data_IF_884209523544
#
_entry.id   IF_884209523544
#
_cell.length_a   1.000
_cell.length_b   1.000
_cell.length_c   1.000
_cell.angle_alpha   90.00
_cell.angle_beta   90.00
_cell.angle_gamma   90.00
#
_symmetry.space_group_name_H-M   'P 1'
#
loop_
_entity.id
_entity.type
_entity.pdbx_description
1 polymer ?
#
# COMPACT_ATOMS: atom_id res chain seq x y z
N UNK A 1 16.27 -1.00 -36.99
CA UNK A 1 15.63 0.91 -37.37
C UNK A 1 14.49 0.65 -37.18
N UNK A 2 13.53 -0.74 -36.74
CA UNK A 2 12.20 -0.72 -35.89
C UNK A 2 12.17 -0.01 -34.45
N UNK A 3 12.89 -0.15 -33.90
CA UNK A 3 12.86 0.27 -32.37
C UNK A 3 13.84 1.81 -32.29
N UNK A 4 14.33 2.22 -33.09
CA UNK A 4 15.09 3.31 -32.90
C UNK A 4 13.97 5.10 -32.75
N UNK A 5 13.21 4.70 -33.46
CA UNK A 5 12.37 5.64 -33.75
C UNK A 5 10.83 5.76 -32.18
N UNK A 6 10.51 4.39 -31.67
CA UNK A 6 9.77 4.91 -30.09
C UNK A 6 11.11 4.72 -29.42
N UNK A 7 12.25 4.54 -29.66
CA UNK A 7 13.86 5.08 -28.48
C UNK A 7 13.25 6.62 -28.48
N UNK A 8 13.82 7.02 -29.64
CA UNK A 8 13.98 8.87 -29.79
C UNK A 8 12.86 9.33 -29.26
N UNK A 9 11.11 8.73 -29.46
CA UNK A 9 9.75 9.64 -28.77
C UNK A 9 10.38 9.25 -27.58
N UNK A 10 10.23 8.00 -27.25
CA UNK A 10 10.33 8.05 -25.44
C UNK A 10 11.21 8.95 -24.56
N UNK A 11 12.25 8.93 -25.15
CA UNK A 11 13.66 10.17 -24.62
C UNK A 11 12.88 11.42 -24.49
N UNK A 12 12.13 11.99 -25.90
CA UNK A 12 12.04 13.69 -26.11
C UNK A 12 10.88 13.36 -25.23
N UNK A 13 9.75 12.32 -25.05
CA UNK A 13 8.59 12.43 -24.19
C UNK A 13 9.21 13.10 -22.59
N UNK A 14 9.95 11.71 -22.56
CA UNK A 14 10.50 11.73 -20.86
C UNK A 14 10.94 12.90 -20.39
N UNK A 15 12.37 13.94 -21.61
CA UNK A 15 12.92 15.15 -21.26
C UNK A 15 11.64 16.10 -21.02
N UNK A 16 10.62 15.92 -21.74
CA UNK A 16 9.77 17.42 -21.85
C UNK A 16 8.80 17.38 -20.46
N UNK A 17 8.28 15.63 -20.12
CA UNK A 17 8.03 15.40 -18.42
C UNK A 17 8.42 15.80 -17.53
N UNK A 18 9.89 15.83 -17.73
CA UNK A 18 11.10 16.40 -16.89
C UNK A 18 10.78 17.87 -16.24
N UNK A 19 10.79 18.30 -17.43
CA UNK A 19 10.67 20.00 -17.71
C UNK A 19 9.70 20.49 -17.84
N UNK A 20 8.87 20.08 -17.66
CA UNK A 20 7.87 20.83 -17.19
C UNK A 20 7.36 20.63 -16.10
N UNK A 21 7.66 19.67 -15.38
CA UNK A 21 7.40 19.35 -13.79
C UNK A 21 8.02 20.96 -12.93
N UNK A 22 9.43 21.41 -13.42
CA UNK A 22 10.50 22.54 -13.37
C UNK A 22 9.77 23.58 -13.56
N UNK A 23 8.78 24.01 -14.66
CA UNK A 23 8.69 25.07 -15.25
C UNK A 23 6.61 25.13 -15.46
N UNK A 24 6.32 26.11 -13.95
CA UNK A 24 4.40 25.99 -14.16
C UNK A 24 4.39 27.06 -14.99
N UNK A 25 4.45 27.39 -15.94
CA UNK A 25 4.47 28.30 -17.00
C UNK A 25 3.85 27.76 -18.53
N UNK A 26 2.18 28.01 -18.94
CA UNK A 26 1.87 27.60 -19.97
C UNK A 26 3.22 28.15 -21.21
N UNK A 27 3.71 27.13 -22.27
CA UNK A 27 2.21 25.82 -22.40
C UNK A 27 2.82 24.59 -21.34
N UNK A 28 3.52 24.08 -20.54
CA UNK A 28 4.17 22.96 -19.42
C UNK A 28 2.75 22.79 -19.06
N UNK A 29 2.13 23.60 -18.21
CA UNK A 29 0.76 23.33 -17.29
C UNK A 29 -0.03 22.19 -18.02
N UNK A 30 -0.36 23.01 -19.59
CA UNK A 30 -1.54 22.41 -20.16
C UNK A 30 -1.11 20.80 -20.77
N UNK A 31 0.67 20.53 -20.97
CA UNK A 31 1.35 19.18 -21.30
C UNK A 31 0.97 18.09 -19.70
N UNK A 32 1.44 19.00 -18.73
CA UNK A 32 1.20 18.39 -17.40
C UNK A 32 -0.51 17.37 -17.22
N UNK A 33 -1.07 18.62 -17.61
CA UNK A 33 -3.08 18.25 -16.94
C UNK A 33 -3.06 17.16 -18.12
N UNK A 34 -2.98 17.02 -19.22
CA UNK A 34 -3.54 16.15 -20.23
C UNK A 34 -2.54 14.83 -20.35
N UNK A 35 -1.56 14.63 -19.73
CA UNK A 35 -0.64 13.50 -19.29
C UNK A 35 -1.47 12.61 -18.06
N UNK A 36 -1.60 14.01 -16.81
CA UNK A 36 -2.79 13.21 -15.57
C UNK A 36 -3.81 12.94 -16.57
N UNK A 37 -4.58 13.12 -16.95
CA UNK A 37 -5.52 12.57 -17.88
C UNK A 37 -6.10 11.17 -18.40
N UNK A 38 -4.43 11.68 -19.25
CA UNK A 38 -4.00 10.28 -20.43
C UNK A 38 -4.11 8.91 -19.33
N UNK A 39 -2.94 9.44 -18.13
CA UNK A 39 -2.86 8.63 -16.59
C UNK A 39 -4.12 7.92 -15.69
N UNK A 40 -4.38 8.85 -16.08
CA UNK A 40 -6.19 7.97 -14.97
C UNK A 40 -7.30 7.55 -15.98
N UNK A 41 -6.62 7.57 -17.53
CA UNK A 41 -7.59 6.65 -18.23
C UNK A 41 -6.94 5.53 -18.06
N UNK A 42 -5.73 5.22 -18.54
CA UNK A 42 -4.36 3.87 -18.09
C UNK A 42 -4.86 3.94 -17.10
N UNK A 43 -4.80 4.15 -16.17
CA UNK A 43 -4.98 3.39 -15.16
C UNK A 43 -6.20 2.93 -14.62
N UNK A 44 -7.35 3.27 -15.41
CA UNK A 44 -8.80 2.84 -15.38
C UNK A 44 -8.64 1.37 -15.77
N UNK A 45 -8.09 1.37 -17.36
CA UNK A 45 -7.46 0.00 -17.90
C UNK A 45 -6.45 -0.79 -17.53
N UNK A 46 -5.93 -0.42 -16.49
CA UNK A 46 -4.93 -1.38 -15.83
C UNK A 46 -5.42 -1.79 -14.75
N UNK A 47 -6.40 -1.54 -13.86
CA UNK A 47 -7.44 -2.15 -12.66
C UNK A 47 -8.17 -2.69 -13.10
N UNK A 48 -8.57 -2.88 -14.54
CA UNK A 48 -9.14 -4.19 -14.80
C UNK A 48 -8.79 -5.23 -15.75
N UNK A 49 -7.72 -4.81 -15.91
CA UNK A 49 -6.21 -6.22 -16.70
C UNK A 49 -5.65 -6.33 -15.26
N UNK A 50 -5.45 -5.99 -13.86
CA UNK A 50 -5.21 -6.50 -12.54
C UNK A 50 -6.11 -7.27 -12.29
N UNK A 51 -7.17 -6.92 -11.97
CA UNK A 51 -8.73 -8.05 -11.57
C UNK A 51 -8.49 -9.10 -12.60
N UNK A 52 -8.35 -9.12 -13.81
CA UNK A 52 -8.82 -10.36 -14.64
C UNK A 52 -7.16 -10.88 -14.66
N UNK A 53 -5.84 -10.45 -14.44
CA UNK A 53 -4.48 -11.37 -14.11
C UNK A 53 -4.87 -12.04 -12.80
N UNK A 54 -5.56 -11.68 -11.48
CA UNK A 54 -6.13 -12.29 -10.61
C UNK A 54 -6.87 -13.31 -10.68
N UNK A 55 -7.64 -13.20 -11.29
CA UNK A 55 -8.42 -14.37 -12.12
C UNK A 55 -8.00 -15.53 -12.39
N UNK A 56 -7.12 -15.45 -13.84
CA UNK A 56 -6.35 -16.36 -14.26
C UNK A 56 -5.22 -16.58 -13.81
N UNK A 57 -4.69 -15.98 -12.75
CA UNK A 57 -3.69 -16.41 -12.04
C UNK A 57 -4.42 -18.05 -11.06
N UNK A 58 -5.18 -17.12 -10.12
CA UNK A 58 -5.90 -18.24 -9.57
C UNK A 58 -6.87 -19.12 -10.18
N UNK A 59 -7.46 -19.45 -10.72
CA UNK A 59 -8.13 -20.18 -12.17
C UNK A 59 -7.44 -21.03 -12.53
N UNK A 60 -5.81 -20.93 -12.68
CA UNK A 60 -5.01 -21.71 -13.02
C UNK A 60 -4.23 -22.59 -11.79
N UNK A 61 -4.12 -22.27 -11.10
CA UNK A 61 -3.84 -22.95 -9.67
C UNK A 61 -5.18 -24.02 -9.24
N UNK A 62 -5.89 -23.48 -9.48
CA UNK A 62 -7.45 -24.09 -9.01
C UNK A 62 -7.72 -25.66 -10.16
N UNK A 63 -6.88 -25.21 -11.46
CA UNK A 63 -7.12 -26.34 -12.54
C UNK A 63 -6.16 -26.95 -12.04
N UNK A 64 -4.97 -26.67 -12.18
CA UNK A 64 -3.90 -27.25 -11.93
C UNK A 64 -3.56 -28.33 -10.37
N UNK A 65 -4.89 -28.07 -9.78
CA UNK A 65 -4.81 -28.66 -8.62
C UNK A 65 -3.91 -28.80 -7.43
N UNK A 66 -3.40 -27.83 -7.11
CA UNK A 66 -2.04 -27.17 -6.28
C UNK A 66 -2.68 -28.07 -4.80
N UNK A 67 -1.48 -27.59 -3.57
CA UNK A 67 -1.77 -28.33 -2.69
C UNK A 67 -3.17 -27.56 -1.94
N UNK A 68 -2.96 -26.01 -1.87
CA UNK A 68 -4.09 -25.39 -1.67
C UNK A 68 -4.91 -24.54 -2.05
N UNK A 69 -5.91 -25.50 -3.48
CA UNK A 69 -6.12 -24.67 -4.66
C UNK A 69 -8.06 -24.67 -4.09
N UNK A 70 -8.20 -25.85 -2.67
CA UNK A 70 -9.26 -24.90 -2.18
C UNK A 70 -9.70 -23.59 -1.75
N UNK A 71 -8.31 -22.59 -1.60
CA UNK A 71 -8.10 -21.40 -0.38
C UNK A 71 -8.37 -20.20 -2.06
N UNK A 72 -7.64 -20.90 -2.55
CA UNK A 72 -7.74 -20.19 -4.32
C UNK A 72 -9.25 -19.69 -4.81
N UNK A 73 -9.76 -20.82 -4.46
CA UNK A 73 -11.30 -21.33 -5.33
C UNK A 73 -12.11 -20.43 -4.17
N UNK A 74 -11.92 -20.10 -3.15
CA UNK A 74 -12.60 -19.43 -1.81
C UNK A 74 -12.35 -17.91 -1.91
N UNK A 75 -10.68 -17.61 -2.45
CA UNK A 75 -10.63 -16.25 -2.28
C UNK A 75 -11.60 -15.68 -3.80
N UNK A 76 -11.39 -16.67 -4.62
CA UNK A 76 -12.79 -16.11 -5.91
C UNK A 76 -13.39 -15.88 -5.87
N UNK A 77 -14.41 -16.96 -5.56
CA UNK A 77 -15.35 -16.75 -4.95
C UNK A 77 -16.24 -15.24 -3.77
N UNK A 78 -15.32 -15.10 -2.89
CA UNK A 78 -15.62 -14.21 -1.86
C UNK A 78 -15.32 -12.88 -2.80
N UNK A 79 -13.85 -12.60 -3.68
CA UNK A 79 -13.95 -11.50 -4.36
C UNK A 79 -15.19 -11.19 -5.44
N UNK A 80 -15.59 -11.94 -6.44
CA UNK A 80 -16.52 -11.98 -7.15
C UNK A 80 -18.20 -11.55 -6.12
N UNK A 81 -18.18 -12.19 -5.04
CA UNK A 81 -19.29 -11.51 -4.18
C UNK A 81 -19.53 -10.14 -4.17
N UNK A 82 -18.53 -9.79 -3.83
CA UNK A 82 -17.93 -8.48 -3.21
C UNK A 82 -18.41 -7.72 -4.17
N UNK A 83 -17.41 -8.03 -5.24
CA UNK A 83 -17.58 -7.22 -6.81
C UNK A 83 -18.62 -6.78 -7.27
N UNK A 84 -19.69 -7.82 -7.04
CA UNK A 84 -21.46 -7.94 -7.57
C UNK A 84 -22.10 -7.08 -6.77
N UNK A 85 -21.90 -6.98 -5.11
CA UNK A 85 -22.58 -6.40 -4.35
C UNK A 85 -22.23 -4.74 -4.66
N UNK A 86 -20.95 -4.53 -4.81
CA UNK A 86 -20.53 -3.30 -5.17
C UNK A 86 -20.81 -2.34 -6.29
N UNK A 87 -21.27 -3.23 -7.39
CA UNK A 87 -21.32 -2.99 -8.45
C UNK A 87 -23.09 -2.84 -8.53
N UNK A 88 -23.89 -3.46 -7.82
CA UNK A 88 -25.26 -2.99 -8.07
C UNK A 88 -25.60 -2.21 -6.90
N UNK A 89 -25.20 -2.43 -5.82
CA UNK A 89 -25.71 -1.43 -5.21
C UNK A 89 -24.72 -0.76 -4.56
N UNK A 90 -23.29 -0.63 -5.05
CA UNK A 90 -22.65 0.80 -4.57
C UNK A 90 -22.05 0.81 -3.39
N UNK A 91 -21.38 1.49 -3.10
CA UNK A 91 -20.69 1.64 -1.59
C UNK A 91 -21.35 3.09 -0.98
N UNK A 92 -21.08 3.55 0.41
CA UNK A 92 -21.55 4.67 0.67
C UNK A 92 -22.03 5.62 -0.11
N UNK A 93 -20.58 6.45 -0.68
CA UNK A 93 -20.36 7.42 -1.26
C UNK A 93 -20.95 7.41 -2.81
N UNK A 94 -21.13 6.08 -3.68
CA UNK A 94 -21.31 5.34 -4.87
C UNK A 94 -22.50 4.88 -5.23
N UNK A 95 -23.30 5.45 -6.65
CA UNK A 95 -24.79 4.29 -6.37
C UNK A 95 -24.35 3.47 -7.07
N UNK A 96 -24.78 2.60 -7.01
CA UNK A 96 -24.90 1.44 -7.75
C UNK A 96 -25.81 0.85 -8.92
N UNK A 97 -25.69 0.16 -9.86
CA UNK A 97 -26.78 0.03 -11.13
C UNK A 97 -28.00 -0.36 -10.49
N UNK A 98 -28.15 -0.95 -9.68
CA UNK A 98 -29.70 -0.96 -9.16
C UNK A 98 -30.09 0.02 -7.60
N UNK A 99 -29.15 1.69 -8.07
CA UNK A 99 -29.39 2.46 -7.13
C UNK A 99 -28.94 2.33 -5.59
N UNK A 100 -29.09 3.47 -4.74
CA UNK A 100 -28.38 3.29 -3.90
C UNK A 100 -28.86 2.25 -2.55
N UNK A 101 -29.68 1.48 -3.25
CA UNK A 101 -30.44 0.14 -2.02
C UNK A 101 -30.95 0.73 -1.23
N UNK A 102 -31.76 1.94 -1.38
CA UNK A 102 -32.56 2.44 -0.14
C UNK A 102 -33.09 1.68 0.67
N UNK A 103 -33.85 0.53 -0.02
CA UNK A 103 -34.82 -0.38 0.32
C UNK A 103 -34.07 -1.45 1.70
N UNK A 104 -32.95 -1.80 1.13
CA UNK A 104 -32.10 -2.91 1.69
C UNK A 104 -31.40 -1.94 3.20
N UNK A 105 -30.97 -1.17 2.91
CA UNK A 105 -30.68 0.41 3.81
C UNK A 105 -31.30 -0.05 5.04
N UNK A 106 -32.67 0.16 4.39
CA UNK A 106 -33.93 0.46 5.82
C UNK A 106 -34.09 -0.44 6.43
N UNK A 107 -34.31 -2.17 5.97
CA UNK A 107 -34.05 -2.79 6.71
C UNK A 107 -33.03 -3.20 7.49
N UNK A 108 -31.58 -3.31 6.42
CA UNK A 108 -30.31 -3.68 7.15
C UNK A 108 -29.60 -2.76 8.20
N UNK A 109 -30.15 -1.47 7.88
CA UNK A 109 -29.08 -0.07 8.87
C UNK A 109 -28.15 0.32 8.08
N UNK A 110 -27.49 -0.92 6.80
CA UNK A 110 -26.13 -0.38 6.21
C UNK A 110 -26.30 -1.62 4.65
N UNK A 111 -25.86 -0.46 3.83
CA UNK A 111 -26.23 -1.07 2.32
C UNK A 111 -25.05 -2.13 2.16
N UNK A 112 -25.65 -3.19 1.35
CA UNK A 112 -24.94 -4.62 1.43
C UNK A 112 -23.32 -4.97 1.42
N UNK A 113 -23.08 -3.90 0.57
CA UNK A 113 -21.47 -3.97 0.51
C UNK A 113 -20.97 -3.67 1.72
N UNK A 114 -20.96 -2.38 2.50
CA UNK A 114 -20.59 -2.06 3.75
C UNK A 114 -21.00 -2.99 4.70
N UNK A 115 -22.23 -3.70 4.79
CA UNK A 115 -22.00 -4.99 5.71
C UNK A 115 -21.15 -6.16 5.55
N UNK A 116 -20.87 -6.24 4.32
CA UNK A 116 -20.32 -7.53 3.79
C UNK A 116 -18.09 -6.86 4.57
N UNK A 117 -18.22 -5.53 3.78
CA UNK A 117 -16.88 -4.81 4.38
C UNK A 117 -16.64 -5.29 5.41
N UNK A 118 -17.45 -4.91 6.90
CA UNK A 118 -17.53 -4.56 7.95
C UNK A 118 -17.66 -5.81 8.69
N UNK A 119 -18.22 -6.76 7.92
CA UNK A 119 -18.40 -8.63 8.77
C UNK A 119 -17.68 -9.43 8.55
N UNK A 120 -17.56 -8.89 7.25
CA UNK A 120 -16.66 -10.28 6.47
C UNK A 120 -14.93 -9.92 6.03
N UNK A 121 -14.92 -8.75 5.34
CA UNK A 121 -13.50 -8.43 5.28
C UNK A 121 -12.13 -7.45 6.35
N UNK A 122 -13.10 -7.19 6.66
CA UNK A 122 -12.60 -6.37 8.11
C UNK A 122 -11.89 -7.24 9.18
N UNK A 123 -12.79 -8.06 9.52
CA UNK A 123 -12.73 -9.38 10.64
C UNK A 123 -11.25 -9.91 10.06
N UNK A 124 -11.55 -10.57 8.78
CA UNK A 124 -10.79 -11.48 8.02
C UNK A 124 -9.30 -11.00 7.73
N UNK A 125 -9.38 -9.47 7.36
CA UNK A 125 -7.96 -8.51 7.74
C UNK A 125 -7.12 -8.48 8.71
N UNK A 126 -8.22 -7.94 9.48
CA UNK A 126 -7.76 -8.34 10.92
C UNK A 126 -6.68 -9.13 11.38
N UNK A 127 -7.37 -10.67 11.43
CA UNK A 127 -6.63 -11.93 11.42
C UNK A 127 -5.58 -12.14 10.91
N UNK A 128 -5.42 -11.75 9.54
CA UNK A 128 -4.32 -11.86 9.07
C UNK A 128 -3.36 -10.67 9.35
N UNK A 129 -3.17 -9.24 9.76
CA UNK A 129 -2.84 -8.50 10.72
C UNK A 129 -2.02 -8.91 11.93
N UNK A 130 -3.12 -9.80 12.31
CA UNK A 130 -3.01 -10.27 13.91
C UNK A 130 -1.80 -11.25 13.79
N UNK A 131 -2.08 -12.40 12.87
CA UNK A 131 -0.95 -13.10 12.27
C UNK A 131 0.38 -12.50 12.01
N UNK A 132 0.25 -11.65 11.17
CA UNK A 132 1.59 -11.04 11.00
C UNK A 132 2.01 -10.62 12.05
N UNK A 133 1.69 -9.64 13.05
CA UNK A 133 2.15 -8.95 14.28
C UNK A 133 2.94 -10.17 15.00
N UNK A 134 2.02 -11.07 15.25
CA UNK A 134 2.61 -12.01 16.27
C UNK A 134 3.74 -12.39 15.87
N UNK A 135 4.11 -12.99 14.16
CA UNK A 135 5.14 -13.69 13.65
C UNK A 135 6.48 -12.46 13.15
N UNK A 136 6.26 -11.38 13.76
CA UNK A 136 6.91 -10.13 13.32
C UNK A 136 7.58 -10.40 14.71
N UNK A 137 7.07 -10.26 16.17
CA UNK A 137 7.36 -10.10 17.44
C UNK A 137 8.02 -11.38 17.51
N UNK A 138 7.45 -12.68 17.05
CA UNK A 138 8.21 -13.55 17.45
C UNK A 138 9.58 -13.96 16.39
N UNK A 139 9.84 -13.64 15.41
CA UNK A 139 11.28 -13.38 14.63
C UNK A 139 12.07 -12.37 15.36
N UNK A 140 11.22 -11.05 15.55
CA UNK A 140 12.13 -9.89 16.51
C UNK A 140 12.84 -10.61 17.68
N UNK A 141 11.82 -11.17 18.50
CA UNK A 141 12.96 -12.07 19.55
C UNK A 141 13.38 -12.89 19.32
N UNK A 142 13.28 -13.61 18.54
CA UNK A 142 14.24 -14.36 18.20
C UNK A 142 15.82 -13.60 17.82
N UNK A 143 15.51 -12.26 17.12
CA UNK A 143 16.88 -11.99 16.72
C UNK A 143 17.13 -11.02 17.73
N UNK A 144 16.87 -10.24 18.43
CA UNK A 144 16.95 -9.33 19.82
C UNK A 144 17.50 -10.47 21.17
N UNK A 145 17.43 -11.76 21.02
CA UNK A 145 17.99 -12.38 22.06
C UNK A 145 19.42 -13.01 21.06
N UNK A 146 19.88 -12.61 20.57
CA UNK A 146 21.47 -12.46 20.10
C UNK A 146 21.79 -11.60 20.55
N UNK A 147 23.22 -11.52 21.51
CA UNK A 147 23.53 -11.06 22.52
C UNK A 147 24.78 -10.07 21.96
N UNK A 148 24.18 -8.79 21.12
CA UNK A 148 24.77 -7.74 20.40
C UNK A 148 24.30 -6.83 21.73
N UNK A 149 25.37 -5.60 21.44
CA UNK A 149 24.52 -4.37 21.89
C UNK A 149 22.94 -3.78 21.50
N UNK A 150 23.45 -3.96 19.90
CA UNK A 150 22.99 -3.29 19.23
C UNK A 150 21.65 -4.20 19.48
N UNK A 151 21.27 -5.44 19.48
CA UNK A 151 20.03 -6.11 19.66
C UNK A 151 19.65 -6.03 20.86
N UNK A 152 19.93 -5.53 22.13
CA UNK A 152 20.11 -5.39 23.58
C UNK A 152 18.61 -4.17 23.30
N UNK A 153 19.51 -3.11 22.84
CA UNK A 153 19.25 -1.42 22.66
C UNK A 153 17.90 -1.56 22.02
N UNK A 154 18.08 -1.90 20.64
CA UNK A 154 16.65 -1.94 20.12
C UNK A 154 15.67 -3.13 20.64
N UNK A 155 15.42 -4.00 21.49
CA UNK A 155 14.63 -4.43 22.24
C UNK A 155 14.17 -3.62 23.47
N UNK A 156 15.13 -2.60 24.48
CA UNK A 156 14.26 -2.05 25.13
C UNK A 156 13.62 -1.27 24.68
N UNK A 157 14.31 -0.06 23.51
CA UNK A 157 13.47 1.18 22.47
C UNK A 157 11.99 0.49 22.29
N UNK A 158 12.35 -0.54 21.78
CA UNK A 158 10.80 -1.61 21.31
C UNK A 158 9.86 -1.87 22.42
N UNK A 159 9.96 -2.52 23.71
CA UNK A 159 9.81 -2.24 24.93
C UNK A 159 8.81 -1.05 25.24
N UNK A 160 9.59 -0.09 25.05
CA UNK A 160 8.94 1.58 25.95
C UNK A 160 8.51 1.97 24.66
N UNK A 161 8.59 1.97 23.30
CA UNK A 161 7.62 2.20 22.25
C UNK A 161 6.07 1.63 22.52
N UNK A 162 6.26 0.18 22.60
CA UNK A 162 4.69 -0.16 22.42
C UNK A 162 4.16 -0.19 24.02
N UNK A 163 4.79 -0.04 25.23
CA UNK A 163 4.06 0.49 26.18
C UNK A 163 3.99 1.80 25.94
N UNK A 164 4.58 2.76 25.98
CA UNK A 164 4.21 4.38 25.44
C UNK A 164 2.78 4.53 24.93
N UNK A 165 2.89 3.65 23.77
CA UNK A 165 1.92 4.30 22.54
C UNK A 165 0.58 3.00 23.07
N UNK A 166 0.46 2.73 24.26
CA UNK A 166 -0.70 2.04 25.27
C UNK A 166 -1.10 2.68 25.99
N UNK A 167 -2.47 2.69 26.43
CA UNK A 167 -3.76 3.51 27.86
C UNK A 167 -2.61 3.18 28.97
N UNK A 168 -1.66 2.17 28.81
CA UNK A 168 -0.92 1.34 29.96
C UNK A 168 0.07 2.78 30.42
N UNK A 169 0.78 3.31 29.28
CA UNK A 169 1.85 4.11 29.32
C UNK A 169 1.76 5.41 29.96
N UNK A 170 0.98 5.91 30.01
CA UNK A 170 -0.02 6.72 30.60
C UNK A 170 -0.29 6.62 32.02
N UNK A 171 -0.68 5.43 32.10
CA UNK A 171 -1.09 5.05 33.88
C UNK A 171 0.03 4.98 34.51
N UNK A 172 1.48 3.78 34.37
CA UNK A 172 2.19 3.21 34.74
C UNK A 172 3.35 4.49 34.56
N UNK A 173 3.22 6.19 34.40
CA UNK A 173 4.30 6.43 34.49
C UNK A 173 3.12 8.77 34.80
N UNK A 174 2.16 7.87 35.54
CA UNK A 174 1.11 9.41 36.23
C UNK A 174 1.91 9.73 37.23
N UNK A 175 2.36 9.03 38.38
CA UNK A 175 2.85 8.64 39.54
C UNK A 175 4.23 10.06 39.46
N UNK A 176 4.93 10.35 38.12
CA UNK A 176 6.16 10.86 38.28
C UNK A 176 6.30 12.61 38.49
N UNK A 177 6.77 13.32 38.79
CA UNK A 177 6.78 14.26 38.86
C UNK A 177 6.56 15.21 38.27
N UNK A 178 6.38 16.26 37.45
CA UNK A 178 6.33 17.23 36.53
C UNK A 178 7.35 17.45 36.13
N UNK A 179 9.03 17.98 37.24
CA UNK A 179 10.19 18.14 36.45
C UNK A 179 10.51 16.61 35.83
N UNK A 180 10.38 15.44 35.79
CA UNK A 180 10.60 14.35 35.15
C UNK A 180 9.49 14.15 33.95
N UNK A 181 8.86 15.19 33.53
CA UNK A 181 8.13 15.25 32.37
C UNK A 181 8.58 14.22 31.06
N UNK A 182 10.27 14.23 30.75
CA UNK A 182 10.50 13.87 29.59
C UNK A 182 10.87 12.57 29.48
N UNK A 183 10.63 11.22 30.79
CA UNK A 183 10.45 9.98 31.59
C UNK A 183 9.54 9.50 31.27
N UNK A 184 8.41 10.23 31.26
CA UNK A 184 7.31 9.58 31.14
C UNK A 184 7.06 8.88 29.67
N UNK A 185 6.39 7.49 29.73
CA UNK A 185 6.57 6.41 28.71
C UNK A 185 6.06 6.75 27.37
N UNK A 186 4.51 7.73 27.22
CA UNK A 186 4.37 8.12 26.06
C UNK A 186 5.23 9.39 25.45
N UNK A 187 5.61 10.21 26.06
CA UNK A 187 6.78 11.56 25.79
C UNK A 187 8.02 10.88 25.06
N UNK A 188 8.64 9.95 25.88
CA UNK A 188 9.77 8.82 25.05
C UNK A 188 9.43 7.98 24.23
N UNK A 189 8.56 7.17 24.38
CA UNK A 189 7.63 6.91 22.70
C UNK A 189 7.45 7.73 21.74
N UNK A 190 6.99 8.85 21.92
CA UNK A 190 7.23 9.96 20.86
C UNK A 190 8.27 10.78 20.58
N UNK A 191 9.37 10.66 21.22
CA UNK A 191 10.74 11.11 20.73
C UNK A 191 11.47 10.08 20.09
N UNK A 192 10.83 8.98 20.44
CA UNK A 192 11.57 7.60 19.78
C UNK A 192 11.00 7.47 18.09
N UNK A 193 10.09 7.92 17.99
CA UNK A 193 8.90 8.13 16.55
C UNK A 193 9.33 8.91 16.08
N UNK A 194 9.21 10.44 16.38
CA UNK A 194 9.72 11.39 16.21
C UNK A 194 10.74 11.87 15.18
N UNK A 195 11.79 11.44 16.19
CA UNK A 195 13.38 11.74 15.80
C UNK A 195 13.84 10.59 15.41
N UNK A 196 14.66 9.03 15.91
CA UNK A 196 14.85 7.89 15.10
C UNK A 196 13.91 7.67 13.62
N UNK A 197 12.92 6.94 14.02
CA UNK A 197 12.08 6.37 13.61
C UNK A 197 11.96 7.12 12.23
N UNK A 198 11.41 8.79 12.22
CA UNK A 198 11.44 9.53 11.03
C UNK A 198 12.30 9.46 10.00
N UNK A 199 13.23 9.70 10.83
CA UNK A 199 14.74 9.65 10.03
C UNK A 199 14.84 8.42 9.52
N UNK A 200 14.95 7.49 9.47
CA UNK A 200 14.79 6.09 9.52
C UNK A 200 14.10 6.05 8.01
N UNK A 201 12.85 6.17 8.23
CA UNK A 201 11.51 6.36 7.24
C UNK A 201 11.38 7.49 6.25
N UNK A 202 12.39 8.71 6.40
CA UNK A 202 13.01 9.46 5.43
C UNK A 202 13.75 8.93 4.52
N UNK A 203 14.95 8.26 5.23
CA UNK A 203 16.04 7.66 4.54
C UNK A 203 15.52 6.04 3.80
N UNK A 204 15.00 5.74 3.90
CA UNK A 204 14.20 4.83 2.90
C UNK A 204 13.37 5.17 2.07
N UNK A 205 12.15 6.21 2.26
CA UNK A 205 11.79 6.94 1.16
C UNK A 205 12.52 7.29 0.09
N UNK A 206 13.93 8.11 0.81
CA UNK A 206 14.99 8.55 -0.56
C UNK A 206 15.50 8.16 -1.21
N UNK A 207 15.72 7.00 -0.57
CA UNK A 207 16.44 5.38 -1.50
C UNK A 207 15.58 4.84 -2.15
N UNK A 208 13.96 4.78 -1.69
CA UNK A 208 13.32 4.33 -3.02
C UNK A 208 12.58 5.19 -4.40
N UNK A 209 12.45 6.55 -3.74
CA UNK A 209 12.78 7.66 -5.02
C UNK A 209 13.82 7.49 -5.79
N UNK A 210 15.25 7.28 -5.01
CA UNK A 210 15.98 7.35 -6.02
C UNK A 210 16.45 6.36 -6.31
N UNK A 211 15.64 5.32 -6.39
CA UNK A 211 15.45 3.65 -7.17
C UNK A 211 14.52 3.90 -8.15
N UNK A 212 13.38 4.15 -8.13
CA UNK A 212 12.48 4.84 -8.81
C UNK A 212 13.22 5.66 -10.25
N UNK A 213 13.39 6.76 -9.92
CA UNK A 213 14.41 7.74 -10.53
C UNK A 213 15.78 6.89 -11.76
N UNK A 214 16.47 6.39 -10.99
CA UNK A 214 17.43 5.48 -11.79
C UNK A 214 16.76 4.31 -12.82
N UNK A 215 15.40 4.15 -12.32
CA UNK A 215 14.83 3.24 -13.00
C UNK A 215 14.08 3.91 -14.39
N UNK A 216 13.15 4.58 -13.67
CA UNK A 216 12.83 6.00 -15.26
C UNK A 216 13.98 6.20 -15.75
N UNK A 217 15.49 6.88 -15.31
CA UNK A 217 16.03 7.48 -16.30
C UNK A 217 16.99 6.44 -17.38
N UNK A 218 17.09 5.17 -16.91
CA UNK A 218 17.42 3.53 -17.92
C UNK A 218 16.12 3.60 -19.01
N UNK A 219 15.25 3.82 -18.16
CA UNK A 219 13.83 3.89 -19.42
C UNK A 219 13.48 4.93 -20.60
N UNK A 220 14.23 6.18 -20.56
CA UNK A 220 14.00 7.59 -21.08
C UNK A 220 15.17 7.21 -21.78
N UNK A 221 16.53 7.30 -21.26
CA UNK A 221 17.97 6.86 -21.91
C UNK A 221 17.76 5.48 -22.87
N UNK A 222 16.42 4.92 -22.62
CA UNK A 222 16.21 3.78 -23.95
C UNK A 222 17.65 2.48 -23.38
N UNK A 223 18.03 2.51 -22.57
CA UNK A 223 18.98 1.26 -21.66
C UNK A 223 18.09 0.19 -21.09
N UNK A 224 17.26 0.74 -20.86
CA UNK A 224 16.35 -0.15 -20.65
C UNK A 224 15.26 -0.80 -21.46
N UNK A 225 14.96 -1.77 -22.46
CA UNK A 225 13.96 -1.67 -23.52
C UNK A 225 12.88 -2.77 -23.43
N UNK A 226 13.00 -2.82 -22.10
CA UNK A 226 12.02 -4.35 -21.64
C UNK A 226 10.42 -3.91 -22.43
N UNK A 227 9.94 -2.74 -22.53
CA UNK A 227 8.41 -1.72 -22.35
C UNK A 227 8.43 -1.91 -24.22
N UNK A 228 9.79 -2.38 -24.95
CA UNK A 228 9.25 -2.29 -26.41
C UNK A 228 9.07 -3.76 -26.87
N UNK A 229 9.08 -4.73 -25.83
CA UNK A 229 8.77 -5.99 -26.42
C UNK A 229 9.55 -6.73 -27.46
N UNK A 230 11.22 -6.83 -26.97
CA UNK A 230 12.43 -7.04 -27.37
C UNK A 230 12.55 -8.81 -26.73
N UNK A 231 12.41 -9.63 -27.29
CA UNK A 231 13.37 -10.55 -26.44
C UNK A 231 14.64 -10.70 -26.26
N UNK A 232 14.63 -10.92 -24.91
CA UNK A 232 16.39 -10.72 -24.47
C UNK A 232 17.84 -9.63 -25.15
#
# INVERSE_FOLDING_TARGET
MKYKIPLVFAFVCGILVVISEFIPHRPFNMLITTLQDWFMIISGFAILLGQISLFQANIKKIKEKNKDWPFYLAGLISFTVMLIFGLLWGTQEYRGIFGQGEKIQATVGMKPFDYLFANAFMPLSSTMFSLLAFFIASAAYRAFIIRSFESNLLMITAVIVMLGRTSFGGMLTSWLPEGLKFLHLPNLSDFIMEFPNSAAQRAILISAALGIIGSSLRIILGIERSYLGGEK
#
